data_IF_100954190032
#
_entry.id   IF_100954190032
#
_cell.length_a   1.000
_cell.length_b   1.000
_cell.length_c   1.000
_cell.angle_alpha   90.00
_cell.angle_beta   90.00
_cell.angle_gamma   90.00
#
_symmetry.space_group_name_H-M   'P 1'
#
loop_
_entity.id
_entity.type
_entity.pdbx_description
1 polymer ?
#
# COMPACT_ATOMS: atom_id res chain seq x y z
N UNK A 1 -18.40 3.04 33.49
CA UNK A 1 -17.13 3.02 32.60
C UNK A 1 -17.21 4.45 31.49
N UNK A 2 -18.26 5.14 31.58
CA UNK A 2 -18.54 5.89 30.78
C UNK A 2 -17.99 7.13 31.92
N UNK A 3 -17.94 7.16 33.13
CA UNK A 3 -17.59 8.38 33.98
C UNK A 3 -16.00 8.25 34.61
N UNK A 4 -15.55 7.18 33.87
CA UNK A 4 -14.41 7.60 34.23
C UNK A 4 -13.68 7.52 32.58
N UNK A 5 -14.25 7.58 31.32
CA UNK A 5 -13.69 8.53 30.38
C UNK A 5 -13.70 9.74 30.19
N UNK A 6 -15.02 9.91 30.57
CA UNK A 6 -15.60 11.54 31.13
C UNK A 6 -14.30 12.39 31.51
N UNK A 7 -14.13 11.77 32.88
CA UNK A 7 -13.00 12.44 33.97
C UNK A 7 -11.30 12.05 33.31
N UNK A 8 -10.90 11.14 32.68
CA UNK A 8 -10.04 11.68 31.50
C UNK A 8 -9.80 12.40 30.72
N UNK A 9 -11.34 12.68 29.86
CA UNK A 9 -11.09 13.51 28.86
C UNK A 9 -11.28 15.50 29.77
N UNK A 10 -11.59 15.32 30.68
CA UNK A 10 -11.21 16.15 31.65
C UNK A 10 -10.04 16.78 31.83
N UNK A 11 -9.36 15.89 32.09
CA UNK A 11 -8.06 15.80 33.28
C UNK A 11 -7.08 15.91 31.82
N UNK A 12 -7.18 15.81 30.60
CA UNK A 12 -6.79 15.72 29.33
C UNK A 12 -6.87 17.32 28.52
N UNK A 13 -8.05 17.53 28.97
CA UNK A 13 -8.74 18.64 28.47
C UNK A 13 -7.69 19.80 29.32
N UNK A 14 -7.73 19.94 30.49
CA UNK A 14 -6.82 20.90 31.34
C UNK A 14 -5.46 21.06 31.80
N UNK A 15 -4.76 19.48 31.15
CA UNK A 15 -3.66 19.61 31.26
C UNK A 15 -3.53 20.19 29.75
N UNK A 16 -3.92 20.47 28.46
CA UNK A 16 -3.74 20.99 27.05
C UNK A 16 -3.73 22.24 27.46
N UNK A 17 -4.57 22.82 28.44
CA UNK A 17 -5.16 24.69 28.42
C UNK A 17 -3.88 24.80 29.65
N UNK A 18 -3.54 24.05 30.19
CA UNK A 18 -2.20 24.73 31.31
C UNK A 18 -1.17 24.23 30.17
N UNK A 19 -1.14 23.17 29.44
CA UNK A 19 0.30 22.96 28.62
C UNK A 19 0.58 24.42 27.05
N UNK A 20 -0.68 24.84 27.28
CA UNK A 20 -1.01 26.30 26.38
C UNK A 20 -0.49 27.70 26.83
N UNK A 21 -0.87 27.50 28.11
CA UNK A 21 -0.45 28.49 28.74
C UNK A 21 1.29 28.58 29.43
N UNK A 22 1.93 28.22 29.90
CA UNK A 22 3.18 27.54 30.09
C UNK A 22 4.05 27.66 29.35
N UNK A 23 3.91 27.86 27.85
CA UNK A 23 5.12 27.84 26.63
C UNK A 23 6.00 26.80 26.43
N UNK A 24 5.56 25.43 27.64
CA UNK A 24 6.90 24.64 27.02
C UNK A 24 6.44 23.28 26.13
N UNK A 25 7.20 23.28 25.12
CA UNK A 25 7.24 22.73 24.21
C UNK A 25 7.01 20.87 24.10
N UNK A 26 7.09 20.20 25.62
CA UNK A 26 6.68 19.26 26.08
C UNK A 26 5.53 18.39 26.59
N UNK A 27 4.40 19.33 25.87
CA UNK A 27 3.10 18.49 25.60
C UNK A 27 2.93 18.10 23.43
N UNK A 28 3.60 18.95 23.06
CA UNK A 28 3.32 18.67 21.50
C UNK A 28 4.33 17.43 21.28
N UNK A 29 5.50 17.62 21.65
CA UNK A 29 6.35 16.67 21.06
C UNK A 29 6.07 14.58 21.87
N UNK A 30 5.16 15.14 22.98
CA UNK A 30 4.89 13.49 23.76
C UNK A 30 3.70 13.39 23.09
N UNK A 31 2.67 14.34 22.97
CA UNK A 31 1.67 13.89 21.79
C UNK A 31 1.90 13.43 20.21
N UNK A 32 2.91 14.15 19.55
CA UNK A 32 3.31 13.99 18.58
C UNK A 32 3.81 12.18 18.67
N UNK A 33 4.51 11.95 19.26
CA UNK A 33 5.47 10.77 19.96
C UNK A 33 4.56 9.60 20.20
N UNK A 34 3.53 9.99 20.93
CA UNK A 34 2.15 8.99 21.14
C UNK A 34 1.48 8.55 19.78
N UNK A 35 1.49 9.70 19.23
CA UNK A 35 0.37 9.16 17.54
C UNK A 35 1.21 8.44 16.81
N UNK A 36 2.65 9.05 17.03
CA UNK A 36 3.68 8.50 15.90
C UNK A 36 3.65 6.78 16.05
N UNK A 37 3.81 6.39 17.58
CA UNK A 37 3.42 5.17 18.22
C UNK A 37 2.67 4.18 17.91
N UNK A 38 1.39 4.69 17.93
CA UNK A 38 0.22 4.31 17.86
C UNK A 38 -0.22 4.09 16.35
N UNK A 39 0.39 4.91 15.16
CA UNK A 39 0.68 4.90 13.86
C UNK A 39 1.81 3.65 13.06
N UNK A 40 2.85 3.41 14.43
CA UNK A 40 3.70 2.12 14.44
C UNK A 40 3.02 0.62 14.56
N UNK A 41 2.44 1.16 15.51
CA UNK A 41 1.85 -0.09 16.14
C UNK A 41 0.46 -0.70 15.12
N UNK A 42 -0.14 0.14 14.35
CA UNK A 42 -1.49 0.09 13.50
C UNK A 42 -0.82 -0.54 12.39
N UNK A 43 0.38 -0.23 11.96
CA UNK A 43 0.91 -0.36 10.61
C UNK A 43 1.45 -2.04 11.29
N UNK A 44 2.42 -2.03 11.97
CA UNK A 44 2.90 -3.39 12.70
C UNK A 44 1.05 -4.70 12.61
N UNK A 45 -0.22 -4.27 12.81
CA UNK A 45 -0.83 -5.02 13.31
C UNK A 45 -0.87 -5.56 11.93
N UNK A 46 -1.57 -4.63 10.62
CA UNK A 46 -2.04 -4.77 9.16
C UNK A 46 -0.85 -5.70 8.94
N UNK A 47 0.58 -5.56 9.44
CA UNK A 47 1.52 -6.27 8.23
C UNK A 47 1.37 -7.77 9.04
N UNK A 48 1.25 -7.95 10.28
CA UNK A 48 1.07 -9.44 11.13
C UNK A 48 -0.43 -9.95 10.84
N UNK A 49 -1.25 -9.18 10.36
CA UNK A 49 -2.69 -9.71 10.26
C UNK A 49 -2.43 -10.17 8.64
N UNK A 50 -1.82 -9.35 7.63
CA UNK A 50 -1.48 -10.09 6.46
C UNK A 50 -0.38 -11.35 5.83
N UNK A 51 0.52 -11.12 6.73
CA UNK A 51 1.45 -12.81 7.02
C UNK A 51 0.61 -13.70 7.82
N UNK A 52 -0.11 -13.52 8.57
CA UNK A 52 -1.05 -14.40 9.51
C UNK A 52 -2.23 -15.75 8.40
N UNK A 53 -1.75 -15.04 7.42
CA UNK A 53 -2.92 -15.89 5.93
C UNK A 53 -1.56 -16.40 5.53
N UNK A 54 -0.54 -16.21 5.64
CA UNK A 54 0.93 -16.44 4.96
C UNK A 54 1.09 -18.09 5.47
N UNK A 55 0.95 -17.64 6.79
CA UNK A 55 1.02 -18.81 7.69
C UNK A 55 0.00 -19.93 7.33
N UNK A 56 -1.46 -20.26 7.67
CA UNK A 56 -2.34 -20.66 7.00
C UNK A 56 -2.20 -21.48 5.86
N UNK A 57 -2.28 -20.53 4.82
CA UNK A 57 -1.58 -21.35 3.14
C UNK A 57 -0.31 -21.98 3.03
N UNK A 58 0.71 -21.97 4.19
CA UNK A 58 1.78 -22.68 4.03
C UNK A 58 1.71 -23.98 4.82
N UNK A 59 0.23 -24.06 5.61
CA UNK A 59 -0.05 -25.38 6.66
C UNK A 59 -0.47 -26.30 5.29
N UNK A 60 -1.35 -25.81 4.23
CA UNK A 60 -1.97 -26.57 2.91
C UNK A 60 -0.58 -27.74 2.30
N UNK A 61 0.72 -27.15 2.22
CA UNK A 61 1.70 -27.90 1.91
C UNK A 61 2.75 -28.78 2.77
N UNK A 62 2.88 -28.07 4.04
CA UNK A 62 3.31 -29.41 5.16
C UNK A 62 3.25 -28.64 6.74
N UNK A 63 3.70 -29.18 7.30
CA UNK A 63 3.32 -29.25 8.61
C UNK A 63 4.78 -29.04 9.51
N UNK A 64 5.77 -29.24 8.54
CA UNK A 64 7.16 -28.99 9.39
C UNK A 64 7.43 -27.29 9.55
N UNK A 65 7.51 -26.84 10.83
CA UNK A 65 7.35 -25.86 11.68
C UNK A 65 9.24 -24.80 11.02
N UNK A 66 9.67 -25.87 10.69
CA UNK A 66 11.17 -24.94 10.20
C UNK A 66 11.37 -24.95 8.93
N UNK A 67 10.35 -25.62 7.74
CA UNK A 67 10.32 -25.13 6.72
C UNK A 67 9.19 -24.16 6.14
N UNK A 68 7.99 -24.07 7.05
CA UNK A 68 7.29 -22.79 6.69
C UNK A 68 8.05 -21.66 7.28
N UNK A 69 8.79 -21.64 8.24
CA UNK A 69 9.63 -20.70 9.20
C UNK A 69 10.16 -19.77 8.27
N UNK A 70 11.23 -21.19 7.59
CA UNK A 70 12.20 -20.87 6.51
C UNK A 70 11.49 -20.07 5.04
N UNK A 71 10.60 -20.39 4.53
CA UNK A 71 9.71 -20.03 3.50
C UNK A 71 9.36 -18.57 3.59
N UNK A 72 8.55 -18.81 4.87
CA UNK A 72 8.22 -17.19 5.17
C UNK A 72 8.98 -16.52 5.89
N UNK A 73 9.76 -16.67 6.38
CA UNK A 73 10.90 -15.31 6.48
C UNK A 73 11.95 -14.92 5.26
N UNK A 74 12.19 -15.48 4.47
CA UNK A 74 12.79 -15.40 3.04
C UNK A 74 11.78 -14.16 2.38
N UNK A 75 10.20 -14.95 1.98
CA UNK A 75 9.08 -14.11 1.96
C UNK A 75 8.71 -12.87 2.23
N UNK A 76 8.94 -12.33 3.58
CA UNK A 76 8.46 -11.60 4.03
C UNK A 76 9.73 -10.59 4.41
N UNK A 77 11.10 -11.32 4.30
CA UNK A 77 12.48 -10.20 3.46
C UNK A 77 12.09 -9.92 2.44
N UNK A 78 11.61 -10.65 1.35
CA UNK A 78 11.56 -10.05 -0.26
C UNK A 78 10.45 -9.20 -0.34
N UNK A 79 9.26 -9.15 0.55
CA UNK A 79 8.06 -8.31 0.54
C UNK A 79 8.31 -6.94 1.02
N UNK A 80 9.30 -6.68 2.19
CA UNK A 80 9.56 -5.69 2.85
C UNK A 80 10.35 -5.24 1.85
N UNK A 81 11.81 -5.82 1.45
CA UNK A 81 12.37 -5.00 0.23
C UNK A 81 11.45 -4.84 -1.08
N UNK A 82 10.41 -5.09 -1.05
CA UNK A 82 10.13 -4.69 -2.40
C UNK A 82 9.47 -3.20 -2.28
N UNK A 83 8.67 -3.48 -0.76
CA UNK A 83 7.78 -2.19 -0.19
C UNK A 83 8.84 -0.73 -0.50
N UNK A 84 9.94 -1.19 0.53
CA UNK A 84 11.37 -0.07 0.86
C UNK A 84 11.79 0.19 -1.02
N UNK A 85 11.92 -0.65 -1.74
CA UNK A 85 12.49 0.24 -3.10
C UNK A 85 11.46 0.56 -3.60
N UNK A 86 10.25 0.19 -4.08
CA UNK A 86 9.13 1.35 -4.45
C UNK A 86 9.14 2.65 -3.85
N UNK A 87 9.08 2.52 -2.62
CA UNK A 87 8.21 3.99 -1.76
C UNK A 87 9.86 4.75 -2.10
N UNK A 88 11.01 4.20 -2.11
CA UNK A 88 12.01 4.93 -2.23
C UNK A 88 12.35 5.65 -3.85
N UNK A 89 11.57 4.66 -4.96
CA UNK A 89 11.46 4.83 -6.36
C UNK A 89 10.92 6.13 -6.73
N UNK A 90 9.55 6.23 -5.93
CA UNK A 90 8.29 6.92 -6.32
C UNK A 90 7.41 6.88 -7.66
N UNK A 91 8.33 5.77 -7.93
CA UNK A 91 7.64 5.42 -9.12
C UNK A 91 6.27 4.79 -9.40
N UNK A 92 5.22 4.71 -8.51
CA UNK A 92 4.02 4.01 -8.07
C UNK A 92 2.70 5.43 -9.24
N UNK A 93 2.98 6.44 -8.66
CA UNK A 93 2.40 7.49 -9.87
C UNK A 93 2.62 7.55 -11.54
N UNK A 94 3.80 6.90 -11.98
CA UNK A 94 3.83 6.69 -13.38
C UNK A 94 2.68 5.41 -13.61
N UNK A 95 2.18 4.54 -12.89
CA UNK A 95 1.67 3.32 -12.89
C UNK A 95 0.06 3.85 -13.23
N UNK A 96 -0.59 4.84 -13.79
CA UNK A 96 -1.91 5.22 -13.92
C UNK A 96 -3.30 3.91 -13.47
N UNK A 97 -2.79 2.84 -14.21
CA UNK A 97 -4.16 1.41 -14.68
C UNK A 97 -3.69 0.67 -13.13
N UNK A 98 -2.72 0.94 -12.83
CA UNK A 98 -2.09 -0.28 -11.28
C UNK A 98 -3.31 -0.01 -10.24
N UNK A 99 -3.31 1.50 -10.19
CA UNK A 99 -4.69 1.37 -8.63
C UNK A 99 -6.32 0.99 -8.91
N UNK A 100 -6.30 1.08 -10.77
CA UNK A 100 -8.00 0.27 -10.73
C UNK A 100 -7.95 -0.96 -10.54
N UNK A 101 -6.60 -1.45 -11.36
CA UNK A 101 -6.57 -3.13 -11.08
C UNK A 101 -6.63 -3.46 -9.49
N UNK A 102 -5.82 -3.00 -8.64
CA UNK A 102 -6.31 -3.22 -7.00
C UNK A 102 -7.80 -2.77 -6.72
N UNK A 103 -8.11 -1.96 -6.92
CA UNK A 103 -9.42 -1.82 -7.20
C UNK A 103 -10.79 -2.68 -7.40
N UNK A 104 -10.40 -3.22 -8.87
CA UNK A 104 -11.03 -4.23 -9.48
C UNK A 104 -10.50 -6.00 -8.65
N UNK A 105 -9.26 -6.24 -8.16
CA UNK A 105 -8.46 -7.49 -7.83
C UNK A 105 -9.78 -7.15 -6.12
N UNK A 106 -9.49 -6.55 -5.57
CA UNK A 106 -10.53 -6.48 -3.91
C UNK A 106 -11.62 -6.32 -4.26
N UNK A 107 -12.27 -6.11 -5.30
CA UNK A 107 -13.86 -6.08 -5.61
C UNK A 107 -14.04 -8.04 -6.21
N UNK A 108 -13.37 -8.26 -7.31
CA UNK A 108 -13.09 -9.67 -7.57
C UNK A 108 -13.00 -10.47 -6.18
N UNK A 109 -12.40 -10.58 -6.02
CA UNK A 109 -11.96 -11.53 -3.99
C UNK A 109 -13.19 -11.20 -3.39
N UNK A 110 -13.55 -9.96 -3.07
CA UNK A 110 -14.62 -9.83 -2.09
C UNK A 110 -16.02 -10.77 -2.58
N UNK A 111 -16.35 -10.49 -3.92
CA UNK A 111 -17.39 -11.77 -4.54
C UNK A 111 -16.80 -13.01 -4.14
N UNK A 112 -15.62 -13.33 -4.78
CA UNK A 112 -15.47 -14.90 -4.24
C UNK A 112 -15.75 -15.50 -3.14
N UNK A 113 -15.12 -14.78 -1.98
CA UNK A 113 -15.12 -15.16 -0.42
C UNK A 113 -16.64 -14.82 -0.13
N UNK A 114 -17.41 -14.12 -0.76
CA UNK A 114 -18.88 -14.11 -0.45
C UNK A 114 -19.50 -15.87 -1.03
N UNK A 115 -18.85 -15.90 -1.93
CA UNK A 115 -19.22 -17.19 -2.40
C UNK A 115 -19.06 -18.43 -2.11
N UNK A 116 -17.39 -18.09 -1.71
CA UNK A 116 -17.06 -19.50 -0.91
C UNK A 116 -17.89 -19.91 0.58
N UNK A 117 -18.51 -19.45 0.82
CA UNK A 117 -19.65 -19.45 2.21
C UNK A 117 -20.57 -20.55 1.84
N UNK A 118 -21.09 -20.58 0.39
CA UNK A 118 -21.73 -21.86 0.27
C UNK A 118 -21.40 -22.63 -0.67
N UNK A 119 -20.25 -22.50 -1.66
CA UNK A 119 -19.47 -23.34 -2.65
C UNK A 119 -17.91 -23.74 -2.16
N UNK A 120 -17.40 -24.29 -1.96
CA UNK A 120 -15.64 -24.91 -1.82
C UNK A 120 -14.99 -24.21 -2.69
N UNK A 121 -14.77 -23.22 -2.67
CA UNK A 121 -13.05 -22.66 -4.03
C UNK A 121 -11.97 -23.22 -3.35
N UNK A 122 -11.17 -23.99 -4.21
CA UNK A 122 -10.06 -24.08 -3.76
C UNK A 122 -9.15 -22.15 -3.79
N UNK A 123 -8.58 -22.58 -2.49
CA UNK A 123 -7.82 -20.65 -2.40
C UNK A 123 -6.51 -20.61 -3.47
N UNK A 124 -6.22 -21.58 -4.22
CA UNK A 124 -5.58 -21.38 -5.62
C UNK A 124 -6.06 -20.92 -6.45
N UNK A 125 -7.18 -20.76 -6.60
CA UNK A 125 -8.38 -20.15 -7.70
C UNK A 125 -8.74 -19.15 -7.59
N UNK A 126 -8.88 -18.76 -6.22
CA UNK A 126 -9.24 -17.27 -5.40
C UNK A 126 -7.62 -16.58 -5.40
N UNK A 127 -6.79 -17.06 -5.21
CA UNK A 127 -5.07 -16.73 -5.34
C UNK A 127 -5.03 -15.96 -6.60
N UNK A 128 -5.26 -16.96 -7.48
CA UNK A 128 -4.94 -16.84 -9.05
C UNK A 128 -5.57 -15.43 -10.17
N UNK A 129 -6.79 -16.00 -9.39
CA UNK A 129 -7.73 -14.87 -9.90
C UNK A 129 -7.12 -13.18 -9.53
N UNK A 130 -6.97 -12.89 -8.63
CA UNK A 130 -6.92 -11.92 -7.88
C UNK A 130 -4.70 -11.34 -8.31
N UNK A 131 -3.88 -12.33 -8.22
CA UNK A 131 -3.02 -12.29 -9.27
C UNK A 131 -3.23 -11.80 -10.87
N UNK A 132 -3.83 -12.18 -11.27
CA UNK A 132 -4.42 -12.39 -12.81
C UNK A 132 -4.81 -10.79 -13.07
N UNK A 133 -5.50 -10.38 -11.84
CA UNK A 133 -6.27 -9.24 -11.96
C UNK A 133 -5.03 -7.80 -11.97
N UNK A 134 -4.13 -8.02 -11.22
CA UNK A 134 -3.57 -7.22 -11.09
C UNK A 134 -2.12 -7.35 -11.90
N UNK A 135 -1.66 -8.63 -12.22
CA UNK A 135 -0.62 -8.50 -13.68
C UNK A 135 -0.95 -7.90 -14.97
N UNK A 136 -2.47 -8.08 -15.27
CA UNK A 136 -3.09 -7.71 -16.21
C UNK A 136 -3.08 -6.07 -16.32
N UNK A 137 -3.20 -5.58 -15.46
CA UNK A 137 -3.35 -4.18 -14.72
C UNK A 137 -1.76 -3.55 -15.07
N UNK A 138 -0.98 -3.77 -14.15
CA UNK A 138 0.32 -4.15 -14.12
C UNK A 138 1.16 -3.83 -15.87
N UNK A 139 0.88 -4.91 -16.92
CA UNK A 139 1.23 -5.16 -18.44
C UNK A 139 0.47 -3.83 -18.98
N UNK A 140 -0.60 -3.80 -18.62
CA UNK A 140 -1.67 -2.00 -19.53
C UNK A 140 -0.78 -1.17 -19.19
N UNK A 141 -0.58 -1.00 -17.84
CA UNK A 141 0.40 -0.05 -17.90
C UNK A 141 2.01 -0.02 -18.13
N UNK A 142 2.51 -1.11 -18.04
CA UNK A 142 3.86 -0.88 -18.76
C UNK A 142 3.77 -0.40 -19.95
N UNK A 143 2.66 -1.36 -20.97
CA UNK A 143 2.25 -0.88 -22.44
C UNK A 143 2.27 0.30 -22.78
N UNK A 144 1.24 1.05 -21.66
CA UNK A 144 1.08 2.67 -22.26
C UNK A 144 2.53 3.47 -21.80
N UNK A 145 2.76 3.08 -21.27
CA UNK A 145 4.46 3.70 -20.69
C UNK A 145 5.20 3.63 -21.60
N UNK A 146 5.81 2.54 -22.34
CA UNK A 146 6.58 2.53 -23.20
C UNK A 146 5.58 2.98 -24.55
N UNK A 147 4.19 3.14 -24.50
CA UNK A 147 4.12 3.67 -26.17
C UNK A 147 4.42 5.13 -25.45
N UNK A 148 3.91 5.82 -25.25
CA UNK A 148 4.02 7.37 -24.29
C UNK A 148 5.57 7.62 -24.45
N UNK A 149 6.36 6.92 -24.03
CA UNK A 149 8.00 6.61 -24.65
C UNK A 149 8.34 6.86 -25.73
N UNK A 150 7.83 5.72 -26.64
CA UNK A 150 7.91 6.10 -28.11
C UNK A 150 7.35 7.05 -28.71
N UNK A 151 6.67 8.02 -28.22
CA UNK A 151 5.59 8.98 -28.68
C UNK A 151 6.93 9.83 -28.46
N UNK A 152 7.25 10.13 -27.19
CA UNK A 152 8.35 11.41 -27.19
C UNK A 152 9.90 11.19 -27.73
N UNK A 153 10.32 9.74 -28.24
CA UNK A 153 11.53 9.63 -28.42
C UNK A 153 11.23 9.91 -30.32
N UNK A 154 10.10 10.44 -30.74
CA UNK A 154 9.99 11.14 -31.83
C UNK A 154 9.34 11.84 -32.74
N UNK A 155 9.28 13.23 -31.47
CA UNK A 155 9.40 14.40 -31.82
C UNK A 155 10.82 14.72 -32.03
N UNK A 156 11.79 14.22 -32.43
CA UNK A 156 12.68 15.24 -33.16
C UNK A 156 13.23 15.33 -34.19
N UNK A 157 11.96 16.59 -34.81
CA UNK A 157 11.77 16.71 -36.11
C UNK A 157 13.04 17.77 -36.07
N UNK A 158 14.27 17.23 -37.82
CA UNK A 158 15.05 18.23 -37.83
C UNK A 158 14.94 19.16 -38.69
N UNK A 159 14.17 19.86 -39.27
CA UNK A 159 14.27 21.48 -39.49
C UNK A 159 12.64 21.60 -40.67
N UNK A 160 12.19 22.49 -40.15
CA UNK A 160 11.73 23.32 -41.51
C UNK A 160 12.14 25.08 -41.24
N UNK A 161 13.27 25.33 -41.98
CA UNK A 161 13.30 26.57 -42.06
C UNK A 161 12.33 27.07 -43.17
N UNK A 162 11.43 28.04 -43.07
CA UNK A 162 11.11 29.23 -43.39
C UNK A 162 10.62 30.16 -43.28
N UNK A 163 11.54 31.14 -43.08
CA UNK A 163 11.22 32.83 -43.11
C UNK A 163 10.22 32.93 -43.82
N UNK A 164 9.18 34.24 -42.62
CA UNK A 164 8.81 35.24 -43.80
C UNK A 164 8.44 36.20 -42.20
N UNK A 165 9.84 37.56 -42.33
CA UNK A 165 9.47 38.70 -42.93
C UNK A 165 8.95 39.69 -41.92
N UNK A 166 10.24 40.83 -42.30
CA UNK A 166 10.14 41.94 -41.46
C UNK A 166 8.73 42.76 -41.48
N UNK A 167 8.49 43.62 -40.30
CA UNK A 167 8.04 45.09 -40.42
C UNK A 167 6.75 44.83 -39.82
N UNK A 168 6.40 46.20 -38.86
CA UNK A 168 6.64 47.24 -38.64
C UNK A 168 6.49 47.65 -36.94
#
# INVERSE_FOLDING_TARGET
>A
FENKLEEEEEREHEAEEEAKRSGRKVGAVQLAGKAAFFMFLYLEVLDASFSFDGVIGAFAITNDIVLMALGLGVGAMYVRSLTVYLVRQGTLDDYVYLEHGAHYAIGALAVILMVTIRYQIPEVVTGLIGVFLIALSFWSSVRRNRALAAAEGGSGSPGDKTGVSSGV
#
